data_IF_567827316184
#
_entry.id   IF_567827316184
#
_cell.length_a   1.000
_cell.length_b   1.000
_cell.length_c   1.000
_cell.angle_alpha   90.00
_cell.angle_beta   90.00
_cell.angle_gamma   90.00
#
_symmetry.space_group_name_H-M   'P 1'
#
loop_
_entity.id
_entity.type
_entity.pdbx_description
1 polymer ?
#
# COMPACT_ATOMS: atom_id res chain seq x y z
N UNK A 1 -3.62 -24.69 -6.88
CA UNK A 1 -2.53 -25.09 -6.39
C UNK A 1 -1.34 -23.25 -5.72
N UNK A 2 -1.37 -23.02 -4.29
CA UNK A 2 -0.95 -21.87 -3.96
C UNK A 2 0.49 -22.19 -4.71
N UNK A 3 0.98 -21.07 -5.63
CA UNK A 3 2.11 -21.00 -5.75
C UNK A 3 2.78 -20.92 -4.58
N UNK A 4 4.24 -21.44 -3.90
CA UNK A 4 4.89 -20.84 -2.41
C UNK A 4 4.77 -19.25 -2.79
N UNK A 5 4.59 -18.51 -1.62
CA UNK A 5 4.76 -17.29 -1.69
C UNK A 5 6.53 -16.61 -2.10
N UNK A 6 7.58 -17.74 -1.35
CA UNK A 6 8.83 -17.20 -1.31
C UNK A 6 8.81 -17.41 -2.89
N UNK A 7 8.39 -17.95 -4.07
CA UNK A 7 8.72 -18.27 -5.53
C UNK A 7 7.82 -16.72 -6.36
N UNK A 8 6.62 -16.60 -5.72
CA UNK A 8 6.44 -15.24 -6.25
C UNK A 8 7.07 -13.94 -5.64
N UNK A 9 7.61 -13.78 -4.55
CA UNK A 9 8.46 -13.15 -4.30
C UNK A 9 9.83 -12.93 -5.08
N UNK A 10 10.51 -14.06 -5.82
CA UNK A 10 11.99 -14.51 -6.50
C UNK A 10 11.19 -13.86 -7.84
N UNK A 11 9.58 -13.74 -8.26
CA UNK A 11 9.50 -13.59 -9.56
C UNK A 11 9.18 -11.83 -9.24
N UNK A 12 8.71 -11.37 -8.17
CA UNK A 12 8.80 -9.87 -8.08
C UNK A 12 10.14 -9.16 -7.98
N UNK A 13 10.87 -9.83 -7.44
CA UNK A 13 12.77 -9.69 -7.08
C UNK A 13 13.29 -9.11 -8.65
N UNK A 14 12.95 -10.24 -9.22
CA UNK A 14 13.29 -10.54 -10.85
C UNK A 14 13.06 -9.35 -11.78
N UNK A 15 11.30 -8.99 -11.29
CA UNK A 15 11.07 -8.04 -12.05
C UNK A 15 10.79 -6.53 -11.91
N UNK A 16 11.53 -6.19 -10.51
CA UNK A 16 11.98 -4.78 -10.17
C UNK A 16 13.14 -4.88 -10.65
N UNK A 17 14.23 -5.80 -10.63
CA UNK A 17 15.95 -6.09 -10.79
C UNK A 17 16.12 -5.91 -12.35
N UNK A 18 15.56 -6.78 -12.85
CA UNK A 18 16.18 -7.03 -13.93
C UNK A 18 14.84 -6.58 -15.45
N UNK A 19 13.65 -5.77 -15.21
CA UNK A 19 12.76 -5.84 -15.86
C UNK A 19 11.91 -4.53 -15.42
N UNK A 20 12.58 -3.28 -14.81
CA UNK A 20 11.15 -2.39 -14.29
C UNK A 20 10.73 -1.76 -15.62
N UNK A 21 11.13 -1.57 -16.27
CA UNK A 21 10.09 -1.03 -17.36
C UNK A 21 8.91 -1.68 -18.11
N UNK A 22 9.20 -3.34 -17.62
CA UNK A 22 7.90 -4.51 -17.74
C UNK A 22 6.88 -4.14 -16.68
N UNK A 23 7.04 -3.42 -16.00
CA UNK A 23 5.77 -2.98 -14.91
C UNK A 23 4.69 -2.10 -15.62
N UNK A 24 5.45 -1.29 -16.23
CA UNK A 24 4.48 0.04 -16.76
C UNK A 24 3.83 -0.66 -17.63
N UNK A 25 4.78 -1.63 -19.11
CA UNK A 25 4.08 -1.94 -20.03
C UNK A 25 2.90 -2.95 -20.12
N UNK A 26 2.44 -3.31 -19.34
CA UNK A 26 1.45 -4.22 -19.16
C UNK A 26 -0.22 -3.34 -18.17
N UNK A 27 0.40 -2.46 -16.95
CA UNK A 27 -0.72 -1.71 -16.51
C UNK A 27 -0.36 -0.06 -16.95
N UNK A 28 0.22 0.11 -17.48
CA UNK A 28 0.77 1.68 -18.06
C UNK A 28 1.00 2.55 -16.44
N UNK A 29 1.25 1.95 -15.15
CA UNK A 29 1.48 2.37 -14.25
C UNK A 29 3.01 1.59 -13.65
N UNK A 30 4.09 1.93 -12.91
CA UNK A 30 4.74 1.24 -12.02
C UNK A 30 4.29 0.37 -10.69
N UNK A 31 2.96 -0.10 -10.89
CA UNK A 31 2.86 -0.83 -9.87
C UNK A 31 2.34 -2.13 -9.57
N UNK A 32 2.94 -2.74 -8.89
CA UNK A 32 2.56 -4.46 -8.10
C UNK A 32 1.70 -4.47 -7.17
N UNK A 33 1.06 -4.98 -6.84
CA UNK A 33 0.23 -5.85 -5.80
C UNK A 33 0.70 -7.04 -5.97
N UNK A 34 0.98 -7.40 -4.82
CA UNK A 34 1.44 -8.62 -3.91
C UNK A 34 0.60 -9.28 -3.00
N UNK A 35 -0.56 -9.92 -3.54
CA UNK A 35 -1.95 -10.15 -2.59
C UNK A 35 -1.46 -11.63 -1.94
N UNK A 36 -1.33 -11.42 -0.59
CA UNK A 36 -0.94 -12.57 0.31
C UNK A 36 -2.48 -12.91 1.43
N UNK A 37 -2.13 -14.30 2.15
CA UNK A 37 -3.37 -14.91 2.83
C UNK A 37 -3.33 -14.26 4.11
N UNK A 38 -4.20 -13.43 4.55
CA UNK A 38 -3.70 -12.73 5.91
C UNK A 38 -3.97 -13.47 6.96
N UNK A 39 -3.83 -14.67 7.29
CA UNK A 39 -3.16 -15.62 8.12
C UNK A 39 -1.82 -16.00 8.34
N UNK A 40 -1.15 -15.32 7.04
CA UNK A 40 0.25 -15.28 6.87
C UNK A 40 1.12 -13.72 7.01
N UNK A 41 -0.08 -12.76 7.69
CA UNK A 41 0.46 -11.66 7.66
C UNK A 41 2.24 -11.81 8.18
N UNK A 42 2.56 -12.35 9.48
CA UNK A 42 2.97 -12.06 10.97
C UNK A 42 4.43 -13.57 9.67
N UNK A 43 4.39 -14.22 9.24
CA UNK A 43 5.16 -14.43 8.34
C UNK A 43 5.58 -13.92 6.90
N UNK A 44 4.94 -13.38 6.11
CA UNK A 44 5.41 -12.20 4.74
C UNK A 44 5.85 -11.23 5.64
N UNK A 45 6.45 -10.69 7.19
CA UNK A 45 7.06 -9.72 7.09
C UNK A 45 8.27 -9.93 6.85
N UNK A 46 8.93 -11.55 7.69
CA UNK A 46 10.17 -11.83 7.19
C UNK A 46 10.36 -12.10 5.83
N UNK A 47 9.75 -12.09 5.05
CA UNK A 47 10.15 -12.18 3.30
C UNK A 47 10.16 -10.74 2.46
N UNK A 48 9.30 -9.66 3.58
CA UNK A 48 9.40 -8.35 2.96
C UNK A 48 10.72 -8.23 3.40
N UNK A 49 11.40 -8.20 4.72
CA UNK A 49 12.11 -7.49 4.84
C UNK A 49 13.30 -8.47 4.25
N UNK A 50 13.48 -9.62 3.89
CA UNK A 50 14.49 -10.46 2.88
C UNK A 50 14.37 -9.91 1.57
N UNK A 51 13.13 -9.53 1.06
CA UNK A 51 13.33 -8.79 -0.07
C UNK A 51 13.65 -7.51 -0.10
N UNK A 52 13.52 -6.41 0.78
CA UNK A 52 14.09 -5.01 0.77
C UNK A 52 15.61 -4.98 0.73
N UNK A 53 15.98 -5.99 1.96
CA UNK A 53 17.41 -6.24 1.96
C UNK A 53 18.10 -6.67 0.54
N UNK A 54 17.35 -7.23 -0.40
CA UNK A 54 18.23 -7.77 -1.58
C UNK A 54 18.11 -6.84 -2.64
N UNK A 55 16.69 -6.10 -2.69
CA UNK A 55 17.11 -4.33 -3.24
C UNK A 55 18.17 -3.83 -3.25
N UNK A 56 18.33 -3.92 -1.67
CA UNK A 56 19.59 -2.65 -1.04
C UNK A 56 20.48 -2.91 -1.66
N UNK A 57 20.96 -4.04 -1.12
CA UNK A 57 22.45 -4.73 -1.83
C UNK A 57 22.35 -4.80 -2.92
N UNK A 58 21.38 -4.63 -3.98
CA UNK A 58 21.67 -4.10 -5.60
C UNK A 58 21.57 -2.42 -5.66
N UNK A 59 22.30 -2.17 -4.65
CA UNK A 59 22.46 -0.59 -4.74
C UNK A 59 20.92 0.11 -5.16
N UNK A 60 19.57 -0.05 -4.98
CA UNK A 60 18.42 0.74 -5.40
C UNK A 60 18.03 1.08 -3.87
N UNK A 61 17.85 2.52 -3.40
CA UNK A 61 17.22 2.72 -2.32
C UNK A 61 15.44 2.79 -2.20
N UNK A 62 15.19 2.27 -0.98
CA UNK A 62 14.32 1.58 -0.71
C UNK A 62 13.45 2.20 0.30
N UNK A 63 12.36 2.88 0.01
CA UNK A 63 11.26 3.42 1.09
C UNK A 63 10.41 2.34 1.62
N UNK A 64 10.41 1.69 2.77
CA UNK A 64 9.72 0.91 3.54
C UNK A 64 9.01 1.16 4.39
N UNK A 65 7.34 1.04 3.78
CA UNK A 65 6.58 1.81 5.09
C UNK A 65 5.54 0.80 5.23
N UNK A 66 5.74 0.50 6.58
CA UNK A 66 4.61 0.08 7.44
C UNK A 66 3.30 1.20 7.64
N UNK A 67 2.10 0.93 6.71
CA UNK A 67 1.25 2.09 6.42
C UNK A 67 0.16 1.81 8.09
N UNK A 68 0.47 1.15 8.62
CA UNK A 68 -0.22 1.33 10.06
C UNK A 68 0.12 2.23 10.98
N UNK A 69 1.72 2.14 10.93
CA UNK A 69 2.64 2.77 11.75
C UNK A 69 2.57 4.56 11.19
N UNK A 70 2.58 4.61 10.11
CA UNK A 70 2.18 5.69 9.21
C UNK A 70 1.13 6.69 9.67
N UNK A 71 0.60 5.57 9.61
CA UNK A 71 -1.26 6.19 10.00
C UNK A 71 -1.33 6.69 11.67
N UNK A 72 -0.71 6.30 12.29
CA UNK A 72 -0.90 6.10 13.52
C UNK A 72 0.30 7.91 13.98
N UNK A 73 0.98 7.66 13.29
CA UNK A 73 1.98 8.68 13.26
C UNK A 73 1.85 10.07 12.70
N UNK A 74 1.02 10.34 12.05
CA UNK A 74 0.28 11.02 11.49
C UNK A 74 -0.98 12.02 12.18
N UNK A 75 -1.54 10.74 12.73
CA UNK A 75 -2.76 11.30 13.90
C UNK A 75 -1.79 11.62 15.33
N UNK A 76 -0.82 11.20 15.64
CA UNK A 76 -0.14 11.59 16.52
C UNK A 76 0.08 12.66 16.54
N UNK A 77 0.94 12.93 15.44
CA UNK A 77 1.62 14.68 15.31
C UNK A 77 0.59 16.04 14.94
N UNK A 78 -0.46 15.67 14.38
CA UNK A 78 -1.97 16.18 13.87
C UNK A 78 -2.87 16.17 15.20
N UNK A 79 -2.33 15.47 16.30
CA UNK A 79 -3.15 15.19 18.20
C UNK A 79 -4.51 14.90 17.79
N UNK A 80 -4.63 14.03 16.83
CA UNK A 80 -5.63 13.69 16.24
C UNK A 80 -6.29 11.90 17.05
N UNK A 81 -5.45 11.49 17.79
CA UNK A 81 -6.14 10.13 18.39
C UNK A 81 -6.97 10.17 18.72
N UNK A 82 -6.64 11.25 20.41
CA UNK A 82 -7.43 10.99 21.53
C UNK A 82 -9.48 11.43 21.04
N UNK A 83 -9.33 12.44 20.04
CA UNK A 83 -10.58 12.57 19.32
C UNK A 83 -11.14 11.59 18.40
N UNK A 84 -10.11 10.88 17.30
CA UNK A 84 -10.53 9.69 16.37
C UNK A 84 -11.49 8.59 18.11
N UNK A 85 -10.46 8.44 18.58
CA UNK A 85 -10.95 7.58 20.08
C UNK A 85 -12.04 7.93 20.61
N UNK A 86 -12.70 8.45 20.94
CA UNK A 86 -13.61 9.63 21.20
C UNK A 86 -15.01 9.38 20.63
N UNK A 87 -14.72 9.93 19.38
CA UNK A 87 -15.52 10.23 18.54
C UNK A 87 -16.11 8.40 17.99
N UNK A 88 -15.01 7.86 17.83
CA UNK A 88 -15.74 6.67 17.49
C UNK A 88 -16.53 5.96 18.43
N UNK A 89 -16.29 5.78 19.94
CA UNK A 89 -17.75 5.19 21.47
C UNK A 89 -18.78 5.69 20.56
N UNK A 90 -18.96 7.22 19.55
CA UNK A 90 -20.35 7.46 19.50
C UNK A 90 -20.83 7.67 18.62
N UNK A 91 -20.22 7.99 17.27
CA UNK A 91 -20.33 7.84 15.74
C UNK A 91 -18.97 7.15 14.81
N UNK A 92 -19.17 6.16 14.55
CA UNK A 92 -17.97 5.21 14.16
C UNK A 92 -18.06 5.68 12.28
N UNK A 93 -19.27 6.55 11.88
CA UNK A 93 -19.00 7.25 10.72
C UNK A 93 -18.72 7.93 10.65
N UNK A 94 -18.75 8.93 11.52
CA UNK A 94 -17.99 10.11 11.40
C UNK A 94 -16.92 10.43 11.30
N UNK A 95 -15.72 9.64 12.62
CA UNK A 95 -14.69 8.74 12.42
C UNK A 95 -13.98 8.22 10.46
N UNK A 96 -15.15 8.04 9.78
CA UNK A 96 -14.60 6.89 9.04
C UNK A 96 -14.47 8.25 7.69
N UNK A 97 -15.25 9.04 8.06
CA UNK A 97 -15.63 10.19 7.29
C UNK A 97 -14.29 11.19 7.46
N UNK A 98 -14.20 11.63 8.71
CA UNK A 98 -13.13 12.07 8.87
C UNK A 98 -11.31 11.70 8.56
N UNK A 99 -11.50 10.51 8.49
CA UNK A 99 -9.84 10.20 8.68
C UNK A 99 -10.03 9.63 6.66
N UNK A 100 -10.73 9.77 6.27
CA UNK A 100 -11.23 9.48 4.65
C UNK A 100 -10.36 11.35 4.30
N UNK A 101 -11.03 12.19 4.62
CA UNK A 101 -11.18 13.23 4.12
C UNK A 101 -9.82 13.57 4.69
N UNK A 102 -9.21 13.89 6.55
CA UNK A 102 -7.71 14.18 6.46
C UNK A 102 -6.91 13.28 5.42
N UNK A 103 -6.55 12.44 5.26
CA UNK A 103 -5.64 10.93 4.46
C UNK A 103 -5.55 11.44 3.10
N UNK A 104 -6.80 11.67 2.51
CA UNK A 104 -7.09 11.23 1.19
C UNK A 104 -7.78 12.61 0.15
N UNK A 105 -8.37 13.24 0.99
CA UNK A 105 -8.91 14.70 0.19
C UNK A 105 -8.22 15.85 0.19
N UNK A 106 -7.87 16.66 -0.90
CA UNK A 106 -7.53 17.95 -0.86
C UNK A 106 -8.40 18.93 -0.79
N UNK A 107 -7.85 19.67 0.10
CA UNK A 107 -8.21 20.74 0.67
C UNK A 107 -7.35 22.12 0.94
N UNK A 108 -7.47 22.85 0.20
CA UNK A 108 -6.97 24.28 -0.16
C UNK A 108 -5.59 24.18 -0.67
N UNK A 109 -5.64 23.37 -2.09
CA UNK A 109 -4.58 22.95 -2.83
C UNK A 109 -3.68 22.40 -1.87
N UNK A 110 -3.57 21.77 -1.14
CA UNK A 110 -2.96 20.35 0.09
C UNK A 110 -3.66 18.98 -0.20
N UNK A 111 -2.78 18.29 -0.77
CA UNK A 111 -3.21 16.90 -0.68
C UNK A 111 -3.71 16.10 0.77
N UNK A 112 -4.29 15.41 0.73
CA UNK A 112 -4.31 14.65 2.24
C UNK A 112 -3.21 14.05 2.60
N UNK A 113 -3.20 14.34 3.76
CA UNK A 113 -1.93 13.86 4.45
C UNK A 113 -1.11 12.75 4.61
N UNK A 114 -1.78 11.57 4.31
CA UNK A 114 -0.99 10.29 3.76
C UNK A 114 -0.75 9.96 2.31
N UNK A 115 -1.08 10.68 1.47
CA UNK A 115 -0.98 10.80 0.00
C UNK A 115 0.13 11.73 0.00
N UNK A 116 0.49 12.88 0.61
CA UNK A 116 1.86 13.64 0.59
C UNK A 116 2.78 13.36 1.43
N UNK A 117 2.71 12.56 2.21
CA UNK A 117 3.81 11.45 2.61
C UNK A 117 4.14 10.51 1.85
N UNK A 118 3.73 9.58 1.61
CA UNK A 118 3.77 8.74 0.24
C UNK A 118 4.36 9.35 -1.11
N UNK A 119 3.94 10.34 -1.45
CA UNK A 119 4.51 10.90 -2.69
C UNK A 119 5.76 11.46 -2.18
N UNK A 120 6.08 12.50 -1.20
CA UNK A 120 7.63 12.44 -0.92
C UNK A 120 8.37 11.60 -0.30
N UNK A 121 8.26 10.13 -0.17
CA UNK A 121 8.58 8.90 -0.10
C UNK A 121 9.44 8.43 -1.62
N UNK A 122 8.16 8.40 -2.46
CA UNK A 122 8.49 8.36 -3.14
C UNK A 122 9.22 8.75 -4.60
N UNK A 123 9.40 10.37 -4.51
CA UNK A 123 10.14 11.70 -4.77
C UNK A 123 11.75 11.06 -4.36
N UNK A 124 11.90 10.60 -3.24
CA UNK A 124 13.60 9.97 -3.14
C UNK A 124 14.09 9.15 -2.72
N UNK A 125 13.12 8.16 -3.38
CA UNK A 125 13.53 6.52 -3.24
C UNK A 125 13.41 6.00 -4.50
N UNK A 126 14.24 5.16 -4.77
CA UNK A 126 14.05 4.19 -6.65
C UNK A 126 12.73 3.19 -6.40
N UNK A 127 12.81 2.88 -5.10
CA UNK A 127 11.22 1.88 -4.81
C UNK A 127 10.69 2.03 -3.61
N UNK A 128 9.16 1.92 -3.54
CA UNK A 128 8.07 1.79 -2.43
C UNK A 128 7.64 0.48 -2.40
N UNK A 129 8.17 0.06 -0.64
CA UNK A 129 7.33 -1.46 -0.94
C UNK A 129 6.29 -0.31 0.37
N UNK A 130 5.09 -0.69 0.05
CA UNK A 130 3.86 -0.43 1.30
C UNK A 130 3.56 -1.96 1.64
N UNK A 131 3.48 -2.11 3.04
CA UNK A 131 2.69 -3.01 3.32
C UNK A 131 1.87 -2.74 4.47
N UNK A 132 1.37 -3.65 5.80
CA UNK A 132 0.49 -3.88 6.82
C UNK A 132 -0.98 -2.83 6.01
N UNK A 133 -1.44 -3.12 5.08
CA UNK A 133 -2.67 -2.24 4.50
C UNK A 133 -4.31 -2.38 5.13
N UNK A 134 -4.29 -3.61 5.65
CA UNK A 134 -5.20 -3.68 6.70
C UNK A 134 -5.55 -2.73 7.31
N UNK A 135 -5.04 -2.12 7.69
CA UNK A 135 -5.26 -0.67 8.49
C UNK A 135 -5.99 0.45 7.80
N UNK A 136 -6.02 0.28 6.71
CA UNK A 136 -7.37 1.24 5.56
C UNK A 136 -8.43 1.07 5.86
N UNK A 137 -8.80 -0.40 6.74
CA UNK A 137 -10.15 -0.80 6.93
C UNK A 137 -10.90 -0.60 7.88
N UNK A 138 -11.98 0.02 7.90
CA UNK A 138 -12.96 0.39 7.15
C UNK A 138 -12.88 1.57 6.70
N UNK A 139 -12.22 2.94 6.79
CA UNK A 139 -11.91 3.82 6.17
C UNK A 139 -11.88 3.93 4.93
N UNK A 140 -10.87 3.17 4.04
CA UNK A 140 -10.66 3.47 2.52
C UNK A 140 -10.22 2.71 2.31
N UNK A 141 -9.68 2.35 1.01
CA UNK A 141 -9.34 0.65 0.42
C UNK A 141 -7.57 1.12 -0.30
N UNK A 142 -6.70 0.21 -0.99
CA UNK A 142 -5.51 0.37 -1.08
C UNK A 142 -5.95 0.66 -2.85
N UNK A 143 -7.08 0.45 -3.43
CA UNK A 143 -7.54 0.90 -4.70
C UNK A 143 -7.46 2.22 -4.89
N UNK A 144 -7.89 2.94 -3.44
CA UNK A 144 -7.85 4.44 -3.50
C UNK A 144 -6.40 5.39 -3.44
N UNK A 145 -5.31 4.67 -2.79
CA UNK A 145 -4.36 5.27 -2.52
C UNK A 145 -3.66 5.37 -4.20
N UNK A 146 -4.15 3.35 -4.84
CA UNK A 146 -3.30 3.71 -5.93
C UNK A 146 -3.86 4.20 -7.40
N UNK A 147 -5.26 4.98 -7.05
CA UNK A 147 -5.58 5.40 -8.06
C UNK A 147 -5.77 6.92 -8.02
N UNK A 148 -4.79 7.71 -6.61
CA UNK A 148 -4.65 8.83 -6.36
C UNK A 148 -3.13 8.92 -6.96
N UNK A 149 -1.96 7.77 -6.48
CA UNK A 149 -0.76 7.88 -7.30
C UNK A 149 -0.82 7.89 -8.41
N UNK A 150 -1.73 6.95 -9.12
CA UNK A 150 -1.90 7.14 -10.86
C UNK A 150 -1.01 8.39 -11.51
N UNK A 151 0.01 8.42 -12.64
CA UNK A 151 -0.02 9.51 -12.80
C UNK A 151 1.01 10.86 -12.31
N UNK A 152 1.05 10.84 -11.03
CA UNK A 152 1.28 11.04 -10.21
C UNK A 152 3.19 11.10 -9.71
N UNK A 153 3.27 9.79 -9.45
CA UNK A 153 4.82 8.96 -8.97
C UNK A 153 5.12 8.55 -10.18
N UNK A 154 6.13 8.08 -10.72
CA UNK A 154 6.89 7.04 -11.85
C UNK A 154 7.74 6.19 -11.06
N UNK A 155 7.64 6.20 -9.62
CA UNK A 155 8.66 5.20 -8.91
C UNK A 155 7.81 3.89 -8.93
N UNK A 156 8.66 2.73 -8.82
CA UNK A 156 8.19 1.68 -8.54
C UNK A 156 7.45 1.81 -7.29
N UNK A 157 5.73 1.01 -7.67
CA UNK A 157 5.60 0.92 -6.10
C UNK A 157 4.47 -0.59 -5.99
N UNK A 158 5.19 -1.08 -5.60
CA UNK A 158 4.84 -2.52 -4.57
C UNK A 158 4.31 -2.60 -3.45
N UNK A 159 2.90 -2.98 -3.68
CA UNK A 159 2.09 -3.04 -2.63
C UNK A 159 1.90 -4.70 -1.72
N UNK A 160 2.35 -5.05 -0.37
CA UNK A 160 1.74 -6.26 -0.02
C UNK A 160 0.66 -6.34 0.82
N UNK A 161 -0.50 -7.24 -0.12
CA UNK A 161 -1.91 -6.74 0.31
C UNK A 161 -1.95 -7.87 0.93
N UNK A 162 -2.86 -8.00 2.20
CA UNK A 162 -3.48 -9.11 2.73
C UNK A 162 -4.92 -9.39 2.39
N UNK A 163 -4.87 -9.88 0.70
CA UNK A 163 -5.96 -10.14 0.55
C UNK A 163 -5.96 -11.41 -0.66
N UNK A 164 -7.26 -11.71 -0.47
CA UNK A 164 -7.40 -13.42 -1.60
C UNK A 164 -7.93 -13.32 -2.42
N UNK A 165 -7.53 -13.50 -3.69
CA UNK A 165 -7.92 -13.62 -4.64
C UNK A 165 -8.66 -14.39 -5.02
N UNK A 166 -10.26 -13.69 -5.86
CA UNK A 166 -11.05 -14.51 -5.94
C UNK A 166 -11.27 -13.90 -7.72
N UNK A 167 -10.86 -14.94 -8.69
CA UNK A 167 -10.83 -14.69 -9.91
C UNK A 167 -9.88 -13.67 -10.31
N UNK A 168 -10.23 -12.15 -11.07
CA UNK A 168 -10.12 -11.48 -11.43
C UNK A 168 -9.72 -10.33 -10.02
N UNK A 169 -10.65 -10.46 -8.94
CA UNK A 169 -10.85 -10.04 -8.12
C UNK A 169 -9.95 -10.16 -6.38
N UNK A 170 -9.60 -9.33 -5.84
CA UNK A 170 -8.63 -9.09 -4.81
C UNK A 170 -10.08 -9.17 -3.31
N UNK A 171 -10.38 -10.02 -2.13
CA UNK A 171 -11.19 -9.69 -1.18
C UNK A 171 -10.36 -9.68 -0.06
N UNK A 172 -10.56 -8.61 0.90
CA UNK A 172 -10.04 -8.32 2.28
C UNK A 172 -11.03 -8.60 2.87
N UNK A 173 -11.18 -9.39 4.04
CA UNK A 173 -12.38 -9.39 4.94
C UNK A 173 -13.37 -10.03 4.32
N UNK A 174 -13.75 -10.68 3.47
CA UNK A 174 -15.07 -10.75 2.83
C UNK A 174 -15.67 -9.73 1.42
N UNK A 175 -15.10 -8.33 2.12
CA UNK A 175 -15.25 -7.48 1.16
C UNK A 175 -14.38 -7.65 -0.40
N UNK A 176 -14.99 -6.99 -1.22
CA UNK A 176 -13.89 -7.02 -2.27
C UNK A 176 -13.29 -5.04 -2.45
N UNK A 177 -12.30 -5.51 -2.43
CA UNK A 177 -11.68 -4.19 -2.91
C UNK A 177 -11.81 -3.88 -4.32
N UNK A 178 -12.85 -2.72 -4.70
CA UNK A 178 -12.81 -2.22 -6.27
C UNK A 178 -11.85 -2.78 -7.48
N UNK A 179 -12.54 -3.06 -8.12
CA UNK A 179 -12.52 -4.47 -9.01
C UNK A 179 -11.08 -3.65 -10.14
N UNK A 180 -10.93 -2.69 -10.18
CA UNK A 180 -10.56 -1.97 -10.95
C UNK A 180 -8.68 -1.39 -10.14
N UNK A 181 -7.30 -2.82 -10.50
CA UNK A 181 -6.21 -2.16 -9.98
C UNK A 181 -5.90 -1.54 -10.98
N UNK A 182 -5.13 -0.52 -11.73
CA UNK A 182 -3.79 -0.45 -12.43
C UNK A 182 -2.67 -0.61 -11.91
N UNK A 183 -2.43 -2.17 -11.69
CA UNK A 183 -1.23 -2.47 -11.46
C UNK A 183 -1.04 -3.83 -11.86
N UNK A 184 0.10 -4.50 -11.69
CA UNK A 184 0.49 -5.80 -11.88
C UNK A 184 0.02 -6.39 -10.68
N UNK A 185 -0.91 -7.48 -10.46
CA UNK A 185 -1.10 -8.69 -9.42
C UNK A 185 -0.61 -9.91 -9.64
N UNK A 186 0.61 -10.43 -8.54
CA UNK A 186 1.51 -11.36 -9.25
C UNK A 186 1.21 -12.37 -8.16
#
# INVERSE_FOLDING_TARGET
MSSNVRERIDELETLVLDKPHTIDSLSGVPFVVFPYDPEKELSVEDDIDDFVEKLEFNDLSVARIDLRDLVFSILDEQNLLESVIEIEKEDPGEVRAGLNSTFFEEFDGNRGTLMEELITRAEKHDVVVIHRCGILYPFSSISVILGQLENVIETPLIVFYPAVKHGKDLRFLDETDGTYYRAKVI
#
